data_IF_283078718995
#
_entry.id   IF_283078718995
#
_cell.length_a   1.000
_cell.length_b   1.000
_cell.length_c   1.000
_cell.angle_alpha   90.00
_cell.angle_beta   90.00
_cell.angle_gamma   90.00
#
_symmetry.space_group_name_H-M   'P 1'
#
loop_
_entity.id
_entity.type
_entity.pdbx_description
1 polymer ?
#
# COMPACT_ATOMS: atom_id res chain seq x y z
N UNK A 1 9.41 17.88 12.42
CA UNK A 1 8.81 17.70 10.98
C UNK A 1 8.19 19.17 11.03
N UNK A 2 7.80 18.94 9.93
CA UNK A 2 6.60 19.96 8.73
C UNK A 2 5.63 20.21 9.76
N UNK A 3 4.98 18.84 9.90
CA UNK A 3 3.67 18.72 10.57
C UNK A 3 3.52 18.90 12.08
N UNK A 4 4.98 18.86 12.79
CA UNK A 4 4.59 18.39 14.53
C UNK A 4 3.77 18.97 15.07
N UNK A 5 3.41 20.97 14.82
CA UNK A 5 2.45 21.21 14.93
C UNK A 5 1.03 20.11 15.47
N UNK A 6 0.79 19.45 15.04
CA UNK A 6 -0.56 18.60 14.34
C UNK A 6 -0.18 17.45 16.05
N UNK A 7 0.82 17.05 16.51
CA UNK A 7 1.02 16.34 17.12
C UNK A 7 1.68 17.04 18.90
N UNK A 8 2.02 17.99 18.50
CA UNK A 8 2.63 18.79 19.96
C UNK A 8 2.37 20.42 19.84
N UNK A 9 1.87 20.93 20.86
CA UNK A 9 1.30 22.00 20.69
C UNK A 9 2.25 22.82 21.14
N UNK A 10 2.84 23.78 19.63
CA UNK A 10 3.64 24.99 19.47
C UNK A 10 3.92 26.14 21.08
N UNK A 11 5.10 25.84 21.28
CA UNK A 11 5.14 27.36 22.61
C UNK A 11 4.34 28.28 22.66
N UNK A 12 3.51 28.80 23.08
CA UNK A 12 2.73 30.02 22.88
C UNK A 12 1.50 30.06 22.01
N UNK A 13 1.46 28.44 21.70
CA UNK A 13 0.06 28.55 20.97
C UNK A 13 -1.21 28.23 21.75
N UNK A 14 -2.33 28.67 21.41
CA UNK A 14 -3.57 28.90 22.27
C UNK A 14 -4.62 26.79 21.58
N UNK A 15 -4.14 26.70 20.68
CA UNK A 15 -4.41 25.33 19.97
C UNK A 15 -3.59 24.44 20.95
N UNK A 16 -4.35 23.67 21.15
CA UNK A 16 -3.78 21.95 21.33
C UNK A 16 -3.67 21.51 20.19
N UNK A 17 -2.68 19.97 20.11
CA UNK A 17 -2.30 19.28 18.84
C UNK A 17 -4.11 18.57 18.61
N UNK A 18 -3.92 18.38 17.48
CA UNK A 18 -5.30 17.48 16.87
C UNK A 18 -5.05 16.44 16.60
N UNK A 19 -3.83 16.02 16.70
CA UNK A 19 -3.30 14.02 16.27
C UNK A 19 -2.44 14.10 17.69
N UNK A 20 -2.96 12.34 17.97
CA UNK A 20 -2.05 11.43 18.88
C UNK A 20 -0.73 10.76 17.75
N UNK A 21 -0.07 10.70 18.12
CA UNK A 21 1.34 10.00 17.55
C UNK A 21 1.32 8.46 18.46
N UNK A 22 0.79 7.38 17.36
CA UNK A 22 1.07 5.87 17.87
C UNK A 22 2.10 5.33 16.88
N UNK A 23 3.21 4.55 17.99
CA UNK A 23 3.86 3.87 16.59
C UNK A 23 3.42 2.60 16.65
N UNK A 24 3.49 2.04 15.14
CA UNK A 24 2.78 0.91 14.91
C UNK A 24 4.51 -0.17 14.96
N UNK A 25 4.56 -1.14 15.99
CA UNK A 25 5.38 -1.99 16.25
C UNK A 25 5.06 -3.88 15.96
N UNK A 26 3.80 -3.63 15.57
CA UNK A 26 2.95 -5.37 15.06
C UNK A 26 1.94 -4.68 14.79
N UNK A 27 1.29 -6.21 14.73
CA UNK A 27 -0.60 -6.15 14.74
C UNK A 27 -0.73 -4.96 15.23
N UNK A 28 -2.24 -4.19 14.15
CA UNK A 28 -2.48 -3.52 15.15
C UNK A 28 -4.16 -3.82 14.82
N UNK A 29 -5.02 -3.99 16.02
CA UNK A 29 -6.67 -4.45 15.42
C UNK A 29 -7.18 -3.52 15.67
N UNK A 30 -8.17 -2.84 14.82
CA UNK A 30 -9.34 -1.39 14.59
C UNK A 30 -10.83 -2.68 15.06
N UNK A 31 -11.57 -1.87 15.95
CA UNK A 31 -12.92 -2.86 16.35
C UNK A 31 -13.80 -1.14 16.25
N UNK A 32 -15.06 -2.01 15.62
CA UNK A 32 -15.83 -1.50 15.00
C UNK A 32 -17.37 -2.56 14.88
N UNK A 33 -18.38 -1.25 14.57
CA UNK A 33 -19.78 -2.68 14.67
C UNK A 33 -19.71 -3.84 13.92
N UNK A 34 -18.70 -3.97 12.85
CA UNK A 34 -18.66 -5.13 12.33
C UNK A 34 -17.70 -6.28 12.69
N UNK A 35 -17.29 -6.19 13.81
CA UNK A 35 -16.07 -6.95 14.45
C UNK A 35 -14.77 -6.42 14.80
N UNK A 36 -13.66 -7.09 15.08
CA UNK A 36 -12.70 -6.62 14.65
C UNK A 36 -11.69 -6.97 13.52
N UNK A 37 -10.71 -6.03 12.73
CA UNK A 37 -10.01 -6.12 11.60
C UNK A 37 -8.45 -6.05 12.51
N UNK A 38 -7.71 -7.04 12.05
CA UNK A 38 -6.41 -7.17 12.10
C UNK A 38 -5.65 -6.98 10.96
N UNK A 39 -5.14 -5.34 10.87
CA UNK A 39 -3.49 -5.10 10.40
C UNK A 39 -2.17 -5.78 10.73
N UNK A 40 -2.02 -6.31 9.90
CA UNK A 40 -0.70 -7.13 9.78
C UNK A 40 0.54 -6.37 9.04
N UNK A 41 1.15 -5.27 9.85
CA UNK A 41 2.13 -4.72 9.26
C UNK A 41 3.63 -5.67 8.33
N UNK A 42 3.82 -5.04 7.53
CA UNK A 42 5.37 -5.54 6.67
C UNK A 42 6.17 -4.33 6.33
N UNK A 43 7.35 -4.83 6.19
CA UNK A 43 8.51 -3.46 6.09
C UNK A 43 8.53 -3.44 4.76
N UNK A 44 8.87 -2.79 4.07
CA UNK A 44 9.62 -3.14 2.43
C UNK A 44 10.76 -1.50 2.55
N UNK A 45 11.21 -1.44 1.50
CA UNK A 45 12.11 0.05 1.02
C UNK A 45 11.61 0.68 0.33
N UNK A 46 11.14 2.25 0.67
CA UNK A 46 10.90 2.97 -0.12
C UNK A 46 11.87 4.23 -0.61
N UNK A 47 13.22 3.45 -0.86
CA UNK A 47 14.29 4.62 -0.96
C UNK A 47 15.28 4.74 0.12
N UNK A 48 15.17 6.44 0.27
CA UNK A 48 16.13 6.49 1.27
C UNK A 48 15.88 5.91 2.90
N UNK A 49 14.19 5.37 2.75
CA UNK A 49 14.03 5.09 4.28
C UNK A 49 12.74 4.14 3.87
N UNK A 50 12.52 3.62 4.83
CA UNK A 50 11.06 2.05 4.92
C UNK A 50 10.09 3.41 4.96
N UNK A 51 9.14 1.74 4.57
CA UNK A 51 7.89 2.31 3.97
C UNK A 51 6.99 0.86 4.87
N UNK A 52 5.63 0.79 4.90
CA UNK A 52 5.07 0.11 5.97
C UNK A 52 3.98 -0.04 4.72
N UNK A 53 4.16 -1.98 4.43
CA UNK A 53 2.55 -2.66 3.62
C UNK A 53 1.66 -2.69 5.01
N UNK A 54 0.25 -2.92 4.77
CA UNK A 54 -0.79 -3.72 5.79
C UNK A 54 -1.33 -5.28 5.24
N UNK A 55 -0.94 -6.42 5.90
CA UNK A 55 -2.18 -7.56 5.19
C UNK A 55 -3.68 -7.52 6.76
N UNK A 56 -4.48 -7.55 5.46
CA UNK A 56 -5.35 -8.10 6.63
C UNK A 56 -6.57 -9.60 5.61
N UNK A 57 -6.20 -10.34 6.12
CA UNK A 57 -6.25 -11.93 5.92
C UNK A 57 -5.63 -12.08 4.20
N UNK A 58 -6.66 -12.80 3.61
CA UNK A 58 -6.21 -12.82 1.41
C UNK A 58 -5.87 -11.82 1.03
N UNK A 59 -5.88 -9.80 1.88
CA UNK A 59 -5.46 -8.50 1.02
C UNK A 59 -4.56 -8.45 1.48
N UNK A 60 -3.60 -7.49 0.39
CA UNK A 60 -2.19 -6.82 1.09
C UNK A 60 -2.37 -5.61 0.48
N UNK A 61 -2.15 -4.89 1.19
CA UNK A 61 -1.98 -3.27 0.80
C UNK A 61 -0.87 -2.72 0.88
N UNK A 62 -0.03 -2.34 -0.46
CA UNK A 62 1.25 -1.51 -0.42
C UNK A 62 1.60 -0.06 -1.83
N UNK A 63 1.23 0.54 -1.25
CA UNK A 63 1.12 1.77 -1.93
C UNK A 63 2.61 2.43 -2.04
N UNK A 64 3.38 2.46 -1.39
CA UNK A 64 5.04 2.69 -1.73
C UNK A 64 5.93 1.96 -1.36
N UNK A 65 6.62 1.67 -2.22
CA UNK A 65 7.87 0.69 -2.58
C UNK A 65 8.74 0.73 -3.40
N UNK A 66 9.98 0.49 -3.34
CA UNK A 66 11.17 0.74 -4.52
C UNK A 66 11.50 -0.92 -4.52
N UNK A 67 11.45 -1.28 -3.11
CA UNK A 67 11.82 -2.86 -3.60
C UNK A 67 11.51 -3.89 -2.17
N UNK A 68 10.95 -5.54 -2.35
CA UNK A 68 10.32 -5.65 -1.44
C UNK A 68 11.60 -6.61 -0.64
N UNK A 69 11.89 -7.15 0.54
CA UNK A 69 12.66 -8.11 0.70
C UNK A 69 12.07 -9.21 0.84
N UNK A 70 13.22 -10.21 0.64
CA UNK A 70 13.12 -11.95 0.05
C UNK A 70 11.75 -12.20 1.42
N UNK A 71 12.34 -12.18 2.81
CA UNK A 71 11.55 -12.71 3.75
C UNK A 71 9.72 -12.28 3.34
N UNK A 72 9.22 -11.15 2.84
CA UNK A 72 8.23 -10.58 2.90
C UNK A 72 7.51 -11.36 1.84
N UNK A 73 8.17 -12.06 0.91
CA UNK A 73 7.88 -12.74 -0.90
C UNK A 73 7.58 -13.99 0.02
N UNK A 74 8.34 -14.62 0.93
CA UNK A 74 8.26 -15.65 1.30
C UNK A 74 7.06 -15.95 2.23
N UNK A 75 6.41 -15.18 2.88
CA UNK A 75 5.46 -15.15 4.13
C UNK A 75 4.23 -14.33 3.91
N UNK A 76 4.26 -13.17 3.55
CA UNK A 76 3.44 -11.85 3.31
C UNK A 76 2.59 -11.80 2.42
N UNK A 77 3.68 -12.15 1.10
CA UNK A 77 2.56 -11.74 0.14
C UNK A 77 2.66 -13.22 -1.22
N UNK A 78 1.93 -14.13 -0.29
CA UNK A 78 1.91 -15.52 -0.85
C UNK A 78 0.46 -15.69 -0.05
N UNK A 79 -0.33 -16.57 -1.28
CA UNK A 79 -1.71 -17.23 -1.19
C UNK A 79 -2.53 -15.95 -0.94
N UNK A 80 -2.37 -15.13 -1.94
CA UNK A 80 -3.28 -13.37 -1.67
C UNK A 80 -4.77 -13.64 -2.53
N UNK A 81 -5.87 -12.82 -2.08
CA UNK A 81 -7.04 -13.11 -2.74
C UNK A 81 -6.70 -11.61 -3.31
N UNK A 82 -6.50 -10.71 -3.18
CA UNK A 82 -6.33 -9.14 -3.17
C UNK A 82 -4.47 -8.69 -3.02
N UNK A 83 -4.17 -8.40 -3.94
CA UNK A 83 -3.13 -7.37 -3.75
C UNK A 83 -3.45 -5.37 -4.20
N UNK A 84 -3.25 -4.77 -3.54
CA UNK A 84 -3.17 -3.78 -4.14
C UNK A 84 -1.62 -2.88 -3.98
N UNK A 85 -1.34 -2.84 -5.26
CA UNK A 85 0.10 -2.31 -5.09
C UNK A 85 0.47 -1.12 -5.76
N UNK A 86 1.67 -0.76 -5.81
CA UNK A 86 2.48 0.74 -5.95
C UNK A 86 2.48 0.34 -7.81
N UNK A 87 2.62 1.55 -8.45
CA UNK A 87 2.60 1.36 -9.85
C UNK A 87 2.47 2.66 -10.69
N UNK A 88 3.74 3.32 -9.84
CA UNK A 88 3.66 4.74 -9.95
C UNK A 88 3.96 5.50 -11.59
N UNK A 89 4.63 4.51 -12.25
CA UNK A 89 4.72 5.24 -13.92
C UNK A 89 5.17 4.55 -14.81
N UNK A 90 5.55 4.00 -15.85
CA UNK A 90 6.29 3.80 -16.62
C UNK A 90 8.01 3.35 -17.00
N UNK A 91 8.42 4.91 -16.29
CA UNK A 91 9.69 4.91 -16.18
C UNK A 91 10.34 4.74 -14.90
N UNK A 92 11.60 3.93 -14.64
CA UNK A 92 11.99 3.89 -13.25
C UNK A 92 12.11 4.99 -12.03
N UNK A 93 11.85 4.48 -10.89
CA UNK A 93 11.60 5.63 -9.90
C UNK A 93 12.96 5.06 -9.00
N UNK A 94 12.73 6.25 -7.82
CA UNK A 94 14.20 5.72 -6.95
C UNK A 94 13.58 5.26 -5.87
N UNK A 95 12.62 5.74 -5.54
CA UNK A 95 11.66 5.07 -4.46
C UNK A 95 10.33 4.56 -4.78
N UNK A 96 9.73 4.37 -5.97
CA UNK A 96 8.21 3.61 -5.73
C UNK A 96 8.78 2.63 -7.17
N UNK A 97 7.99 1.57 -7.33
CA UNK A 97 7.75 0.61 -8.05
C UNK A 97 7.49 1.14 -8.96
N UNK A 98 7.72 0.75 -10.70
CA UNK A 98 7.60 1.46 -12.08
C UNK A 98 6.87 0.19 -12.73
N UNK A 99 5.61 0.48 -13.50
CA UNK A 99 4.41 -0.64 -14.09
C UNK A 99 5.24 -2.14 -14.38
N UNK A 100 6.36 -2.01 -15.37
CA UNK A 100 6.54 -3.37 -15.72
C UNK A 100 7.19 -3.99 -14.23
N UNK A 101 7.76 -3.56 -13.33
CA UNK A 101 8.66 -3.98 -12.01
C UNK A 101 7.46 -4.33 -10.95
N UNK A 102 6.22 -3.91 -11.10
CA UNK A 102 4.83 -4.29 -10.58
C UNK A 102 4.21 -5.32 -11.36
N UNK A 103 4.08 -5.61 -12.59
CA UNK A 103 3.75 -6.19 -12.89
C UNK A 103 4.76 -7.99 -12.71
N UNK A 104 5.98 -7.83 -13.01
CA UNK A 104 6.97 -8.73 -12.54
C UNK A 104 6.52 -9.23 -11.35
N UNK A 105 6.37 -8.37 -10.09
CA UNK A 105 5.95 -8.85 -9.20
C UNK A 105 5.02 -9.72 -9.01
N UNK A 106 3.76 -9.28 -9.64
CA UNK A 106 2.09 -9.52 -9.74
C UNK A 106 2.50 -11.18 -9.94
N UNK A 107 2.90 -11.33 -11.08
CA UNK A 107 3.65 -12.40 -11.69
C UNK A 107 4.06 -13.79 -10.50
N UNK A 108 5.51 -13.13 -9.68
CA UNK A 108 5.81 -13.59 -8.81
C UNK A 108 4.91 -13.93 -7.56
N UNK A 109 4.15 -13.39 -6.93
CA UNK A 109 3.06 -13.44 -6.03
C UNK A 109 1.63 -14.27 -6.49
N UNK A 110 1.25 -14.19 -7.94
CA UNK A 110 0.42 -14.70 -8.16
C UNK A 110 -0.65 -14.66 -7.91
N UNK A 111 -1.69 -13.37 -7.11
CA UNK A 111 -2.52 -13.23 -6.34
C UNK A 111 -3.75 -13.51 -7.12
N UNK A 112 -4.73 -13.32 -6.67
CA UNK A 112 -6.47 -13.86 -7.74
C UNK A 112 -6.82 -12.83 -8.73
N UNK A 113 -6.54 -11.25 -7.94
CA UNK A 113 -6.91 -10.02 -8.16
C UNK A 113 -5.44 -9.12 -7.67
N UNK A 114 -5.29 -8.59 -8.53
CA UNK A 114 -4.22 -7.16 -8.13
C UNK A 114 -4.59 -6.05 -8.82
N UNK A 115 -4.59 -4.80 -7.99
CA UNK A 115 -4.81 -3.67 -8.61
C UNK A 115 -3.74 -2.95 -8.31
N UNK A 116 -3.54 -2.08 -9.38
CA UNK A 116 -2.36 -1.02 -9.05
C UNK A 116 -2.56 0.16 -8.60
N UNK A 117 -1.95 0.88 -8.00
CA UNK A 117 -2.44 2.00 -7.40
C UNK A 117 -1.49 3.26 -7.20
N UNK A 118 -1.42 4.06 -6.55
CA UNK A 118 -0.25 5.70 -6.22
C UNK A 118 0.16 5.96 -8.07
N UNK A 119 -1.10 5.56 -9.16
CA UNK A 119 -0.36 5.79 -10.57
C UNK A 119 -0.18 7.65 -10.75
N UNK A 120 0.97 7.90 -10.87
CA UNK A 120 1.11 9.42 -11.36
C UNK A 120 -0.06 9.42 -13.15
N UNK A 121 0.26 11.03 -13.63
CA UNK A 121 -0.42 11.49 -14.16
C UNK A 121 0.24 11.07 -15.95
N UNK A 122 1.57 10.31 -15.88
CA UNK A 122 1.97 10.17 -17.25
C UNK A 122 1.48 8.81 -17.35
N UNK A 123 0.89 7.71 -16.43
CA UNK A 123 0.38 6.25 -16.81
C UNK A 123 -1.18 6.67 -17.00
N UNK A 124 -1.60 6.68 -18.31
CA UNK A 124 -3.29 6.92 -19.11
C UNK A 124 -3.34 5.51 -18.48
N UNK A 125 -4.75 5.64 -17.76
CA UNK A 125 -5.65 5.18 -17.25
C UNK A 125 -6.15 3.15 -18.16
N UNK A 126 -6.94 3.66 -18.86
CA UNK A 126 -7.46 3.34 -20.03
C UNK A 126 -6.60 2.30 -20.80
N UNK A 127 -5.36 3.17 -21.22
CA UNK A 127 -4.11 2.45 -21.82
C UNK A 127 -3.45 0.94 -20.38
N UNK A 128 -3.54 1.34 -19.83
CA UNK A 128 -3.05 0.16 -18.52
C UNK A 128 -4.26 -1.19 -18.49
N UNK A 129 -5.70 -0.39 -18.45
CA UNK A 129 -7.20 -1.40 -18.22
C UNK A 129 -6.43 -2.31 -19.60
N UNK A 130 -6.20 -1.87 -20.92
CA UNK A 130 -6.34 -2.37 -22.33
C UNK A 130 -4.86 -3.56 -22.14
N UNK A 131 -4.06 -2.84 -21.37
CA UNK A 131 -2.62 -3.98 -21.80
C UNK A 131 -2.08 -4.90 -21.00
N UNK A 132 -2.98 -5.17 -19.77
CA UNK A 132 -3.06 -5.79 -18.47
C UNK A 132 -3.84 -6.87 -18.48
N UNK A 133 -3.38 -8.02 -17.58
CA UNK A 133 -4.40 -9.04 -17.85
C UNK A 133 -5.79 -8.84 -17.18
N UNK A 134 -6.59 -8.97 -17.54
CA UNK A 134 -8.05 -9.26 -17.07
C UNK A 134 -8.31 -9.31 -15.53
N UNK A 135 -7.28 -9.95 -14.86
CA UNK A 135 -6.65 -10.19 -13.26
C UNK A 135 -6.01 -8.43 -12.56
N UNK A 136 -5.47 -8.01 -13.43
CA UNK A 136 -5.13 -7.09 -13.22
C UNK A 136 -5.83 -5.57 -13.30
N UNK A 137 -6.31 -4.85 -12.65
CA UNK A 137 -7.28 -3.49 -12.93
C UNK A 137 -6.15 -2.19 -12.42
N UNK A 138 -6.25 -0.96 -12.85
CA UNK A 138 -5.81 0.00 -12.49
C UNK A 138 -6.82 0.74 -11.15
N UNK A 139 -6.39 0.93 -10.27
CA UNK A 139 -7.01 1.96 -9.33
C UNK A 139 -7.99 3.39 -9.47
N UNK A 140 -9.38 3.23 -9.09
CA UNK A 140 -9.76 4.87 -9.22
C UNK A 140 -10.54 4.85 -7.88
N UNK A 141 -10.75 6.29 -7.77
CA UNK A 141 -11.34 6.93 -6.35
C UNK A 141 -12.83 6.62 -6.49
N UNK A 142 -13.13 5.85 -5.21
CA UNK A 142 -14.62 5.55 -4.96
C UNK A 142 -14.56 3.70 -5.43
N UNK A 143 -13.60 3.08 -6.12
CA UNK A 143 -13.61 1.47 -6.15
C UNK A 143 -13.53 1.27 -5.24
N UNK A 144 -14.91 -0.08 -5.15
CA UNK A 144 -15.14 -1.02 -4.09
C UNK A 144 -14.24 -2.36 -4.03
N UNK A 145 -14.08 -3.12 -3.26
CA UNK A 145 -13.21 -4.14 -2.99
C UNK A 145 -13.78 -5.16 -2.33
N UNK A 146 -14.92 -6.17 -2.62
CA UNK A 146 -15.01 -7.11 -1.21
C UNK A 146 -14.69 -7.87 -1.69
N UNK A 147 -13.90 -8.82 -0.02
CA UNK A 147 -13.66 -10.21 0.05
C UNK A 147 -13.82 -10.46 1.53
N UNK A 148 -13.63 -12.01 1.47
CA UNK A 148 -13.67 -12.51 2.91
C UNK A 148 -12.57 -12.32 3.54
N UNK A 149 -12.63 -11.99 4.78
CA UNK A 149 -11.77 -11.55 6.14
C UNK A 149 -11.43 -12.89 6.79
#
# INVERSE_FOLDING_TARGET
SRFGYAFVQPKGSPYPPILELNTIDGPVTITGAGGPITLTPFQVNHGSMDALGFRVGGVAYLPDVATIPEPVWQTTLRDLDVWIVDALRRTPHPTHSHLAQTLDWIERAAPKRAILTDMHADIDYAAVEAETPEHISAAYDGMEIEFDA
#
